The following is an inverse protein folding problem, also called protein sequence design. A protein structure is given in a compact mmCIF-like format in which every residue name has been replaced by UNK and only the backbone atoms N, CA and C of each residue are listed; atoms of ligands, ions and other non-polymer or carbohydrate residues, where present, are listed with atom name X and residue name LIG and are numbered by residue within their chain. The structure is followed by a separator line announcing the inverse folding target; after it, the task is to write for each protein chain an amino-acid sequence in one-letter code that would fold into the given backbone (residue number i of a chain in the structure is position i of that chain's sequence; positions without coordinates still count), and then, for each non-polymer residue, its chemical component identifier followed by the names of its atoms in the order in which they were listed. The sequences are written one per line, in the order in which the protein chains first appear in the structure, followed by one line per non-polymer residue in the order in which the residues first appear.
data_IF_703127967060
#
_entry.id   IF_703127967060
#
_cell.length_a   1.000
_cell.length_b   1.000
_cell.length_c   1.000
_cell.angle_alpha   90.00
_cell.angle_beta   90.00
_cell.angle_gamma   90.00
#
_symmetry.space_group_name_H-M   'P 1'
#
loop_
_entity.id
_entity.type
_entity.pdbx_description
1 polymer ?
#
# COMPACT_ATOMS: atom_id res chain seq x y z
N UNK A 1 3.74 29.59 20.63
CA UNK A 1 5.10 28.55 19.94
C UNK A 1 5.45 26.86 20.93
N UNK A 2 4.47 26.11 19.91
CA UNK A 2 5.13 25.13 19.90
C UNK A 2 5.49 24.35 19.12
N UNK A 3 6.92 24.19 18.68
CA UNK A 3 7.25 23.76 17.29
C UNK A 3 7.33 22.40 17.03
N UNK A 4 6.40 21.51 17.48
CA UNK A 4 6.39 20.04 17.26
C UNK A 4 5.87 19.94 16.07
N UNK A 5 6.26 19.98 14.57
CA UNK A 5 6.43 18.84 14.04
C UNK A 5 5.49 17.59 13.48
N UNK A 6 4.95 18.54 12.67
CA UNK A 6 4.18 17.67 11.71
C UNK A 6 4.75 16.19 11.11
N UNK A 7 3.41 15.51 11.94
CA UNK A 7 2.88 14.54 10.99
C UNK A 7 1.36 13.65 11.73
N UNK A 8 0.72 13.53 10.48
CA UNK A 8 -0.59 12.69 11.54
C UNK A 8 -0.21 11.56 11.44
N UNK A 9 0.04 10.67 12.52
CA UNK A 9 0.25 9.12 12.50
C UNK A 9 -1.10 8.74 11.79
N UNK A 10 -1.05 8.10 10.63
CA UNK A 10 -2.49 7.15 10.02
C UNK A 10 -2.75 6.20 10.44
N UNK A 11 -3.97 6.69 11.62
CA UNK A 11 -4.65 5.31 11.71
C UNK A 11 -5.69 4.96 10.93
N UNK A 12 -5.84 4.24 10.30
CA UNK A 12 -6.89 3.39 9.55
C UNK A 12 -7.84 3.02 10.28
N UNK A 13 -8.86 3.90 10.74
CA UNK A 13 -9.99 3.77 11.61
C UNK A 13 -10.93 2.45 10.80
N UNK A 14 -11.16 1.29 11.21
CA UNK A 14 -12.16 0.56 10.15
C UNK A 14 -11.79 -0.06 8.93
N UNK A 15 -11.55 0.77 8.08
CA UNK A 15 -11.22 -0.09 6.65
C UNK A 15 -11.17 0.60 5.75
N UNK A 16 -9.92 0.39 4.45
CA UNK A 16 -9.27 1.06 3.46
C UNK A 16 -10.58 1.44 2.71
N UNK A 17 -10.71 2.56 2.31
CA UNK A 17 -11.91 2.79 1.15
C UNK A 17 -11.16 4.00 0.59
N UNK A 18 -11.81 3.91 -1.20
CA UNK A 18 -11.39 4.72 -2.09
C UNK A 18 -12.88 5.18 -2.31
N UNK A 19 -13.06 6.84 -2.69
CA UNK A 19 -14.36 7.20 -2.49
C UNK A 19 -15.53 6.77 -2.14
N UNK A 20 -15.44 6.70 -0.70
CA UNK A 20 -16.43 6.16 -0.41
C UNK A 20 -16.77 4.17 -0.12
N UNK A 21 -15.97 3.45 -1.53
CA UNK A 21 -15.74 2.59 -1.41
C UNK A 21 -14.81 1.75 -0.97
N UNK A 22 -15.14 0.81 0.06
CA UNK A 22 -14.35 -0.60 0.72
C UNK A 22 -13.33 -1.26 -0.39
N UNK A 23 -11.82 -1.05 -0.41
CA UNK A 23 -10.97 -2.01 -0.98
C UNK A 23 -11.02 -3.00 -0.29
N UNK A 24 -11.14 -4.31 -0.68
CA UNK A 24 -10.98 -5.62 -0.17
C UNK A 24 -9.43 -5.94 -0.14
N UNK A 25 -8.80 -6.71 1.49
CA UNK A 25 -7.66 -7.50 1.37
C UNK A 25 -6.35 -6.67 1.50
N UNK A 26 -6.01 -7.38 2.82
CA UNK A 26 -4.99 -6.72 3.44
C UNK A 26 -3.35 -6.70 2.55
N UNK A 27 -3.18 -7.40 1.31
CA UNK A 27 -2.16 -6.90 0.31
C UNK A 27 -2.48 -5.80 -0.05
N UNK A 28 -3.74 -5.81 -0.43
CA UNK A 28 -4.05 -4.34 -1.48
C UNK A 28 -4.40 -3.06 -0.70
N UNK A 29 -4.17 -2.94 0.60
CA UNK A 29 -4.30 -2.63 1.77
C UNK A 29 -3.03 -1.85 1.98
N UNK A 30 -2.25 -2.96 2.20
CA UNK A 30 -0.42 -2.97 2.36
C UNK A 30 0.61 -1.82 1.37
N UNK A 31 0.11 -2.79 0.30
CA UNK A 31 0.34 -2.05 -1.06
C UNK A 31 0.19 -0.46 -1.40
N UNK A 32 -1.40 0.08 -0.99
CA UNK A 32 -1.47 1.05 -0.81
C UNK A 32 -1.05 1.96 -0.04
N UNK A 33 -1.03 1.85 1.34
CA UNK A 33 -0.05 2.24 2.48
C UNK A 33 1.39 2.45 2.20
N UNK A 34 2.38 1.63 1.72
CA UNK A 34 3.13 1.52 0.89
C UNK A 34 3.26 2.59 -0.13
N UNK A 35 2.57 2.72 -0.93
CA UNK A 35 2.67 3.65 -2.26
C UNK A 35 2.19 5.07 -1.46
N UNK A 36 1.30 5.20 -0.59
CA UNK A 36 1.09 6.80 0.24
C UNK A 36 1.87 7.00 0.91
N UNK A 37 2.58 6.20 1.89
CA UNK A 37 3.87 6.61 2.43
C UNK A 37 5.21 7.10 2.11
N UNK A 38 5.39 7.10 0.57
CA UNK A 38 6.59 6.82 -0.21
C UNK A 38 6.62 8.48 -1.13
N UNK A 39 7.84 9.40 -0.94
CA UNK A 39 7.80 10.51 -1.37
C UNK A 39 7.72 10.89 -2.96
N UNK A 40 7.47 11.72 -3.28
CA UNK A 40 7.02 11.57 -5.33
C UNK A 40 7.75 10.92 -5.99
N UNK A 41 9.12 10.27 -5.77
CA UNK A 41 9.81 9.08 -6.47
C UNK A 41 9.41 8.25 -7.39
N UNK A 42 8.22 7.17 -6.39
CA UNK A 42 7.53 6.06 -6.68
C UNK A 42 8.78 4.99 -5.60
N UNK A 43 8.50 4.25 -5.74
CA UNK A 43 8.23 3.42 -4.74
C UNK A 43 8.89 2.05 -6.17
N UNK A 44 10.07 1.06 -5.32
CA UNK A 44 10.51 -0.20 -6.53
C UNK A 44 9.58 -0.97 -5.96
N UNK A 45 9.72 -2.22 -7.29
CA UNK A 45 9.22 -3.26 -7.35
C UNK A 45 9.71 -3.58 -5.69
N UNK A 46 10.80 -4.40 -6.02
CA UNK A 46 11.44 -4.95 -4.74
C UNK A 46 10.62 -4.91 -3.65
N UNK A 47 10.66 -3.59 -3.36
CA UNK A 47 10.70 -3.14 -1.96
C UNK A 47 8.93 -3.02 -1.39
N UNK A 48 8.21 -2.84 -2.43
CA UNK A 48 6.59 -3.49 -2.65
C UNK A 48 6.75 -4.75 -2.36
N UNK A 49 7.37 -5.72 -2.67
CA UNK A 49 7.14 -7.39 -2.74
C UNK A 49 7.45 -7.08 -1.06
N UNK A 50 8.78 -6.77 -0.69
CA UNK A 50 9.32 -6.55 0.68
C UNK A 50 7.86 -6.82 1.53
N UNK A 51 7.42 -5.14 1.01
CA UNK A 51 6.45 -4.70 2.19
C UNK A 51 4.86 -5.69 2.63
N UNK A 52 4.35 -6.23 1.08
CA UNK A 52 3.34 -7.06 1.05
C UNK A 52 3.63 -8.67 1.08
N UNK A 53 4.91 -9.60 0.70
CA UNK A 53 4.35 -10.57 1.26
C UNK A 53 5.42 -11.07 2.58
N UNK A 54 6.65 -9.84 2.54
CA UNK A 54 7.24 -10.48 4.09
C UNK A 54 8.45 -11.39 3.85
N UNK A 55 8.31 -12.52 4.22
CA UNK A 55 8.98 -13.93 4.45
C UNK A 55 8.83 -14.53 3.94
N UNK A 56 7.23 -14.69 3.27
CA UNK A 56 6.70 -15.38 2.27
C UNK A 56 6.44 -14.74 1.00
N UNK A 57 7.61 -14.90 0.17
CA UNK A 57 7.09 -14.04 -1.27
C UNK A 57 6.75 -14.95 -2.09
N UNK A 58 5.79 -15.08 -2.65
CA UNK A 58 5.34 -16.21 -4.24
C UNK A 58 6.49 -16.64 -5.11
N UNK A 59 6.41 -17.72 -5.85
CA UNK A 59 7.52 -17.72 -6.65
C UNK A 59 7.87 -17.02 -7.85
N UNK A 60 6.77 -16.14 -8.34
CA UNK A 60 7.18 -14.82 -8.80
C UNK A 60 6.36 -13.50 -8.83
N UNK A 61 7.79 -13.22 -7.85
CA UNK A 61 6.94 -11.40 -6.88
C UNK A 61 6.62 -10.51 -7.81
N UNK A 62 7.40 -10.16 -9.03
CA UNK A 62 7.01 -9.31 -9.99
C UNK A 62 6.01 -9.54 -10.27
N UNK A 63 5.38 -10.66 -10.96
CA UNK A 63 4.00 -11.08 -11.73
C UNK A 63 2.87 -10.86 -10.50
N UNK A 64 3.26 -11.72 -9.45
CA UNK A 64 2.26 -11.17 -8.59
C UNK A 64 2.37 -9.62 -8.33
N UNK A 65 2.93 -8.90 -7.86
CA UNK A 65 2.41 -7.66 -7.76
C UNK A 65 1.79 -6.74 -8.83
N UNK A 66 2.46 -7.51 -10.37
CA UNK A 66 1.42 -6.70 -11.37
C UNK A 66 0.20 -7.32 -11.21
N UNK A 67 -0.45 -8.70 -10.78
CA UNK A 67 -1.67 -8.89 -10.54
C UNK A 67 -2.43 -8.35 -9.54
N UNK A 68 -1.54 -8.00 -8.42
CA UNK A 68 -2.33 -7.00 -7.39
C UNK A 68 -2.50 -5.70 -7.42
N UNK A 69 -1.51 -4.87 -8.07
CA UNK A 69 -1.88 -3.97 -8.56
C UNK A 69 -3.06 -3.24 -9.76
N UNK A 70 -2.93 -4.50 -10.68
CA UNK A 70 -4.02 -4.05 -11.70
C UNK A 70 -5.21 -4.67 -10.66
N UNK A 71 -5.61 -5.63 -10.44
CA UNK A 71 -6.67 -5.66 -9.10
C UNK A 71 -7.03 -4.39 -8.53
N UNK A 72 -5.88 -3.59 -7.90
CA UNK A 72 -6.42 -3.18 -6.54
C UNK A 72 -6.74 -1.51 -8.16
N UNK A 73 -6.01 -0.99 -9.06
CA UNK A 73 -6.64 -0.22 -9.54
C UNK A 73 -7.92 -0.20 -10.20
N UNK A 74 -8.35 -1.91 -10.62
CA UNK A 74 -9.97 -2.27 -11.20
C UNK A 74 -10.85 -1.57 -9.73
N UNK A 75 -10.37 -1.67 -8.61
CA UNK A 75 -11.31 -1.49 -7.97
C UNK A 75 -11.64 -0.32 -6.92
N UNK A 76 -10.59 0.63 -7.26
CA UNK A 76 -10.51 2.00 -7.06
C UNK A 76 -10.72 2.40 -8.53
#
# INVERSE_FOLDING_TARGET
MNPAGDAPALTLLDDVCWRGRPVPGDRAHTLLAALALEPARGVADGRLVDEVWGDEPPANPTKALQVLVSRTRTQT
#
